data_IF_548080664648
#
_entry.id   IF_548080664648
#
_cell.length_a   1.000
_cell.length_b   1.000
_cell.length_c   1.000
_cell.angle_alpha   90.00
_cell.angle_beta   90.00
_cell.angle_gamma   90.00
#
_symmetry.space_group_name_H-M   'P 1'
#
loop_
_entity.id
_entity.type
_entity.pdbx_description
1 polymer ?
#
# COMPACT_ATOMS: atom_id res chain seq x y z
N UNK A 1 4.73 -13.30 12.22
CA UNK A 1 5.22 -14.00 13.09
C UNK A 1 5.30 -14.93 12.86
N UNK A 2 6.65 -16.06 13.57
CA UNK A 2 7.30 -16.57 13.51
C UNK A 2 7.08 -18.19 14.51
N UNK A 3 6.63 -19.14 13.58
CA UNK A 3 6.22 -19.96 14.92
C UNK A 3 7.05 -21.66 14.32
N UNK A 4 7.99 -22.01 15.61
CA UNK A 4 9.32 -22.54 15.06
C UNK A 4 9.61 -23.05 16.34
N UNK A 5 10.03 -24.38 16.61
CA UNK A 5 10.01 -24.98 17.88
C UNK A 5 11.57 -24.70 17.82
N UNK A 6 12.42 -25.22 16.92
CA UNK A 6 14.46 -25.04 17.08
C UNK A 6 14.75 -23.46 17.13
N UNK A 7 15.01 -22.96 18.14
CA UNK A 7 15.39 -21.64 18.66
C UNK A 7 16.52 -21.28 17.41
N UNK A 8 17.47 -22.41 16.90
CA UNK A 8 18.46 -21.66 16.28
C UNK A 8 17.66 -21.43 14.87
N UNK A 9 16.95 -22.34 14.00
CA UNK A 9 16.04 -21.98 13.55
C UNK A 9 14.85 -20.66 13.30
N UNK A 10 14.95 -20.35 14.71
CA UNK A 10 13.99 -18.97 15.08
C UNK A 10 14.40 -18.23 14.95
N UNK A 11 15.84 -18.23 15.40
CA UNK A 11 16.61 -17.25 15.19
C UNK A 11 17.30 -16.74 13.83
N UNK A 12 17.48 -17.45 13.33
CA UNK A 12 17.72 -17.81 11.62
C UNK A 12 16.97 -16.70 11.04
N UNK A 13 15.38 -16.93 11.12
CA UNK A 13 14.36 -16.71 10.27
C UNK A 13 14.32 -15.02 10.47
N UNK A 14 14.52 -14.86 12.07
CA UNK A 14 14.30 -13.19 12.69
C UNK A 14 15.29 -12.68 12.28
N UNK A 15 16.35 -12.63 12.37
CA UNK A 15 17.81 -12.36 11.50
C UNK A 15 17.52 -12.11 10.11
N UNK A 16 16.99 -12.88 9.23
CA UNK A 16 16.63 -12.46 8.02
C UNK A 16 15.57 -11.82 7.31
N UNK A 17 14.53 -11.85 8.78
CA UNK A 17 13.31 -10.65 8.73
C UNK A 17 13.71 -9.62 9.37
N UNK A 18 14.52 -8.93 10.28
CA UNK A 18 14.93 -8.01 10.78
C UNK A 18 16.36 -7.26 9.43
N UNK A 19 16.60 -8.04 8.69
CA UNK A 19 17.94 -7.58 7.67
C UNK A 19 17.09 -6.95 6.76
N UNK A 20 15.92 -7.32 6.42
CA UNK A 20 15.76 -7.25 4.67
C UNK A 20 14.10 -6.66 4.66
N UNK A 21 13.65 -6.69 6.20
CA UNK A 21 11.92 -5.59 5.98
C UNK A 21 11.57 -5.30 7.28
N UNK A 22 11.00 -4.01 7.12
CA UNK A 22 10.90 -3.27 8.18
C UNK A 22 9.39 -3.71 8.70
N UNK A 23 9.73 -4.61 9.75
CA UNK A 23 8.56 -5.46 10.62
C UNK A 23 8.67 -5.97 11.91
N UNK A 24 7.70 -5.66 12.53
CA UNK A 24 7.37 -6.16 13.98
C UNK A 24 7.72 -7.89 14.19
N UNK A 25 8.22 -8.55 14.86
CA UNK A 25 8.53 -9.79 14.74
C UNK A 25 8.01 -10.30 15.90
N UNK A 26 6.77 -11.29 15.90
CA UNK A 26 6.18 -11.76 17.33
C UNK A 26 6.85 -13.26 16.27
N UNK A 27 7.04 -13.92 18.46
CA UNK A 27 7.65 -15.16 17.89
C UNK A 27 7.05 -16.25 18.91
N UNK A 28 6.73 -17.26 18.40
CA UNK A 28 5.94 -18.62 19.37
C UNK A 28 7.04 -19.78 18.89
N UNK A 29 7.21 -20.57 19.96
CA UNK A 29 7.79 -21.95 19.97
C UNK A 29 7.08 -23.00 19.39
N UNK A 30 6.01 -22.76 19.74
CA UNK A 30 4.94 -24.08 19.32
C UNK A 30 3.44 -23.17 18.85
N UNK A 31 2.12 -24.82 18.51
CA UNK A 31 1.15 -23.66 18.39
C UNK A 31 0.20 -23.56 19.64
N UNK A 32 0.78 -24.09 20.59
CA UNK A 32 -0.38 -23.55 21.95
C UNK A 32 0.02 -22.24 22.25
N UNK A 33 1.33 -21.95 22.86
CA UNK A 33 2.20 -20.42 22.74
C UNK A 33 1.85 -19.11 21.47
N UNK A 34 1.18 -20.37 20.32
CA UNK A 34 0.53 -19.48 18.82
C UNK A 34 -0.51 -18.58 19.35
N UNK A 35 -1.19 -20.00 19.23
CA UNK A 35 -2.83 -19.90 19.59
C UNK A 35 -2.85 -18.66 20.63
N UNK A 36 -2.33 -18.92 21.81
CA UNK A 36 -2.69 -17.77 23.03
C UNK A 36 -2.32 -16.67 22.55
N UNK A 37 -1.17 -16.03 21.58
CA UNK A 37 -0.57 -14.90 21.17
C UNK A 37 -2.12 -14.36 20.12
N UNK A 38 -2.53 -15.47 19.37
CA UNK A 38 -3.43 -14.69 18.30
C UNK A 38 -4.40 -14.35 19.25
N UNK A 39 -4.67 -14.73 20.39
CA UNK A 39 -5.71 -13.75 21.16
C UNK A 39 -5.76 -12.65 21.34
N UNK A 40 -4.40 -11.86 21.18
CA UNK A 40 -4.58 -10.35 21.03
C UNK A 40 -3.77 -9.93 20.25
N UNK A 41 -2.62 -10.86 19.22
CA UNK A 41 -2.44 -10.13 18.20
C UNK A 41 -2.61 -10.67 17.15
N UNK A 42 -3.09 -9.99 16.21
CA UNK A 42 -3.42 -10.44 14.46
C UNK A 42 -2.21 -9.94 13.83
N UNK A 43 -1.31 -11.22 13.08
CA UNK A 43 -0.21 -11.22 12.20
C UNK A 43 -0.52 -11.14 11.05
N UNK A 44 -0.07 -10.09 9.90
CA UNK A 44 -0.01 -10.03 8.93
C UNK A 44 0.45 -11.18 8.11
N UNK A 45 1.26 -11.61 8.59
CA UNK A 45 2.05 -12.99 7.69
C UNK A 45 2.37 -13.82 9.01
N UNK A 46 1.68 -14.90 8.59
CA UNK A 46 2.63 -16.08 9.68
C UNK A 46 3.61 -17.12 8.77
N UNK A 47 5.08 -17.27 9.53
CA UNK A 47 5.66 -18.32 8.87
C UNK A 47 5.61 -19.65 10.14
N UNK A 48 5.50 -20.68 9.46
CA UNK A 48 4.93 -21.57 10.57
C UNK A 48 5.78 -22.67 10.13
N UNK A 49 6.46 -23.67 10.92
CA UNK A 49 7.07 -24.97 11.00
C UNK A 49 5.71 -25.95 11.10
N UNK A 50 6.12 -26.83 10.34
CA UNK A 50 4.92 -28.19 10.08
C UNK A 50 5.39 -28.83 11.48
N UNK A 51 7.18 -29.18 11.73
CA UNK A 51 6.97 -30.36 12.21
C UNK A 51 7.51 -29.81 13.80
N UNK A 52 6.72 -29.69 14.26
CA UNK A 52 6.70 -29.33 15.92
C UNK A 52 6.62 -30.19 17.08
N UNK A 53 6.55 -30.04 18.35
CA UNK A 53 6.07 -30.99 18.91
C UNK A 53 5.15 -29.95 19.71
N UNK A 54 4.58 -31.06 20.70
CA UNK A 54 2.96 -30.55 21.18
C UNK A 54 1.75 -30.13 20.22
N UNK A 55 2.11 -29.00 19.68
CA UNK A 55 0.67 -29.00 18.43
C UNK A 55 1.64 -29.21 16.70
N UNK A 56 0.69 -30.23 16.01
CA UNK A 56 1.29 -30.03 15.00
C UNK A 56 0.89 -28.76 13.99
N UNK A 57 1.63 -28.45 13.72
CA UNK A 57 1.51 -27.31 12.42
C UNK A 57 0.58 -27.38 11.28
N UNK A 58 0.84 -28.27 10.97
CA UNK A 58 -1.27 -29.24 10.36
C UNK A 58 -2.33 -28.87 10.86
N UNK A 59 -2.34 -29.24 12.25
CA UNK A 59 -3.42 -28.83 13.27
C UNK A 59 -3.42 -27.43 13.78
N UNK A 60 -2.33 -26.63 14.21
CA UNK A 60 -2.36 -25.47 14.20
C UNK A 60 -3.10 -24.85 12.66
N UNK A 61 -2.77 -24.83 11.56
CA UNK A 61 -3.46 -24.44 10.45
C UNK A 61 -4.32 -24.61 10.18
N UNK A 62 -5.06 -25.63 10.60
CA UNK A 62 -6.59 -26.19 10.72
C UNK A 62 -7.50 -25.37 11.20
N UNK A 63 -6.87 -25.25 12.31
CA UNK A 63 -7.33 -24.23 13.14
C UNK A 63 -7.40 -22.86 12.90
N UNK A 64 -6.30 -22.32 12.86
CA UNK A 64 -6.40 -20.80 11.65
C UNK A 64 -6.98 -20.74 10.35
N UNK A 65 -7.51 -21.77 10.02
CA UNK A 65 -8.51 -21.68 8.86
C UNK A 65 -9.99 -21.63 9.29
N UNK A 66 -10.31 -22.00 9.82
CA UNK A 66 -11.14 -22.33 10.80
C UNK A 66 -12.12 -21.01 11.15
N UNK A 67 -11.27 -20.33 11.97
CA UNK A 67 -11.49 -18.63 12.64
C UNK A 67 -11.61 -18.26 11.48
N UNK A 68 -12.29 -17.23 11.64
CA UNK A 68 -12.90 -15.94 10.61
C UNK A 68 -12.23 -15.00 10.67
N UNK A 69 -11.21 -14.75 11.88
CA UNK A 69 -10.08 -13.53 11.77
C UNK A 69 -9.02 -13.58 11.47
N UNK A 70 -8.59 -14.92 10.94
CA UNK A 70 -6.98 -15.43 10.32
C UNK A 70 -6.99 -16.41 9.44
N UNK A 71 -8.67 -16.66 8.80
CA UNK A 71 -8.76 -17.52 7.71
C UNK A 71 -7.94 -17.08 6.15
N UNK A 72 -7.99 -15.78 6.54
CA UNK A 72 -7.13 -14.90 5.26
C UNK A 72 -5.68 -14.87 5.22
N UNK A 73 -5.45 -14.57 6.75
CA UNK A 73 -3.86 -15.08 6.95
C UNK A 73 -2.62 -15.56 6.46
N UNK A 74 -1.97 -15.07 5.72
CA UNK A 74 -0.94 -15.94 4.44
C UNK A 74 -0.06 -16.14 5.51
N UNK A 75 -0.12 -17.67 5.23
CA UNK A 75 0.79 -18.86 5.53
C UNK A 75 1.92 -18.86 4.95
N UNK A 76 2.92 -19.01 5.27
CA UNK A 76 4.21 -19.36 4.14
C UNK A 76 4.80 -20.68 5.30
N UNK A 77 4.75 -21.93 4.93
CA UNK A 77 5.18 -23.30 5.50
C UNK A 77 6.41 -23.42 5.48
N UNK A 78 7.16 -23.79 6.73
CA UNK A 78 8.73 -24.29 6.41
C UNK A 78 9.32 -25.52 6.91
N UNK A 79 9.44 -26.38 6.21
CA UNK A 79 9.40 -28.05 6.23
C UNK A 79 11.10 -28.36 5.92
N UNK A 80 11.06 -29.51 6.47
CA UNK A 80 12.21 -30.39 6.27
C UNK A 80 11.99 -31.38 5.36
N UNK A 81 10.32 -31.54 5.00
CA UNK A 81 10.04 -33.08 4.22
C UNK A 81 9.66 -32.08 3.00
N UNK A 82 10.69 -32.82 1.63
CA UNK A 82 9.96 -32.62 0.60
C UNK A 82 9.16 -33.27 -0.58
N UNK A 83 8.15 -33.88 0.80
CA UNK A 83 6.98 -34.95 0.11
C UNK A 83 6.07 -34.51 -0.73
N UNK A 84 5.59 -35.09 -1.69
CA UNK A 84 5.06 -34.01 -2.68
C UNK A 84 3.72 -33.79 -2.04
N UNK A 85 3.35 -35.39 -1.99
CA UNK A 85 1.91 -35.27 -0.68
C UNK A 85 1.48 -34.61 -0.16
N UNK A 86 2.13 -34.12 1.22
CA UNK A 86 2.31 -33.47 2.13
C UNK A 86 2.18 -32.18 1.72
N UNK A 87 2.91 -31.45 0.66
CA UNK A 87 2.89 -29.92 0.54
C UNK A 87 1.59 -30.22 -0.72
N UNK A 88 0.81 -30.84 -1.45
CA UNK A 88 0.21 -31.35 -2.08
C UNK A 88 -0.87 -30.86 -0.74
N UNK A 89 -1.06 -32.08 -0.06
CA UNK A 89 -2.26 -31.66 1.33
C UNK A 89 -2.02 -30.02 1.77
N UNK A 90 -1.08 -29.52 1.99
CA UNK A 90 -0.88 -28.03 2.46
C UNK A 90 -1.28 -26.92 1.58
N UNK A 91 -1.00 -26.99 0.14
CA UNK A 91 -1.73 -26.51 -0.91
C UNK A 91 -3.06 -26.65 -0.56
N UNK A 92 -3.84 -27.59 -0.85
CA UNK A 92 -5.76 -27.48 -0.43
C UNK A 92 -5.67 -26.80 0.87
N UNK A 93 -4.69 -26.95 1.18
CA UNK A 93 -5.56 -26.14 2.87
C UNK A 93 -5.04 -24.62 2.75
N UNK A 94 -4.82 -23.93 1.47
CA UNK A 94 -4.92 -22.80 1.66
C UNK A 94 -3.63 -21.86 1.79
N UNK A 95 -2.19 -22.82 1.89
CA UNK A 95 -1.16 -22.14 2.28
C UNK A 95 -0.99 -21.05 1.24
N UNK A 96 0.04 -19.97 1.57
CA UNK A 96 0.29 -19.22 0.30
C UNK A 96 1.43 -19.41 -0.44
N UNK A 97 2.74 -20.08 0.35
CA UNK A 97 3.40 -20.51 -0.24
C UNK A 97 4.57 -21.89 0.43
N UNK A 98 5.22 -22.83 0.93
CA UNK A 98 6.18 -23.20 1.31
C UNK A 98 7.86 -23.16 1.18
N UNK A 99 8.74 -23.69 2.19
CA UNK A 99 10.43 -23.20 1.98
C UNK A 99 10.38 -24.87 2.48
N UNK A 100 11.88 -25.22 1.89
CA UNK A 100 12.18 -26.46 2.11
C UNK A 100 13.51 -26.13 3.48
N UNK A 101 13.57 -26.61 4.41
CA UNK A 101 14.91 -26.83 5.07
C UNK A 101 16.38 -27.44 4.40
N UNK A 102 17.42 -26.93 4.20
CA UNK A 102 17.64 -25.84 5.20
C UNK A 102 17.64 -24.46 4.43
N UNK A 103 17.39 -23.56 5.47
CA UNK A 103 16.65 -21.71 5.03
C UNK A 103 17.93 -21.40 4.45
N UNK A 104 17.26 -21.23 2.65
CA UNK A 104 17.75 -20.27 2.27
C UNK A 104 17.61 -19.02 2.44
N UNK A 105 18.52 -18.16 2.48
CA UNK A 105 18.07 -16.57 3.08
C UNK A 105 17.66 -15.75 1.34
N UNK A 106 18.17 -15.50 0.14
CA UNK A 106 17.54 -15.25 -1.01
C UNK A 106 15.88 -15.97 -1.19
N UNK A 107 16.08 -16.90 -1.01
CA UNK A 107 14.67 -17.87 -1.11
C UNK A 107 13.94 -17.59 -0.53
N UNK A 108 13.74 -17.04 0.71
CA UNK A 108 13.07 -16.78 1.89
C UNK A 108 12.93 -15.59 1.67
N UNK A 109 13.76 -14.26 1.49
CA UNK A 109 13.43 -13.45 1.13
C UNK A 109 12.30 -12.86 -0.34
N UNK A 110 13.19 -13.53 -1.67
CA UNK A 110 12.25 -13.49 -2.52
C UNK A 110 11.00 -14.48 -2.51
N UNK A 111 10.17 -15.13 -1.61
CA UNK A 111 9.05 -16.05 -1.38
C UNK A 111 8.15 -14.68 -0.29
N UNK A 112 8.88 -14.51 0.55
CA UNK A 112 7.64 -13.28 1.23
C UNK A 112 7.97 -11.67 0.73
N UNK A 113 8.50 -11.40 -0.41
CA UNK A 113 8.19 -10.43 -1.18
C UNK A 113 6.74 -10.91 -2.05
N UNK A 114 7.02 -12.26 -2.94
CA UNK A 114 6.30 -12.55 -3.61
C UNK A 114 4.42 -12.55 -2.89
N UNK A 115 4.14 -12.56 -1.30
CA UNK A 115 3.76 -13.13 -0.40
C UNK A 115 2.96 -11.11 -0.39
N UNK A 116 3.67 -10.43 0.19
CA UNK A 116 3.79 -9.19 0.42
C UNK A 116 3.50 -8.20 -1.01
N UNK A 117 3.91 -8.58 -1.75
CA UNK A 117 3.39 -8.26 -3.45
C UNK A 117 1.60 -8.45 -3.62
N UNK A 118 1.31 -10.05 -3.23
CA UNK A 118 -0.30 -10.56 -3.72
C UNK A 118 -0.83 -9.79 -2.15
N UNK A 119 -0.32 -9.60 -1.21
CA UNK A 119 -1.20 -8.63 -0.27
C UNK A 119 -1.40 -7.66 -0.95
N UNK A 120 -0.63 -6.75 -1.30
CA UNK A 120 -0.63 -5.34 -1.32
C UNK A 120 -1.26 -5.27 -2.76
N UNK A 121 -1.46 -6.04 -3.63
CA UNK A 121 -2.38 -6.13 -5.11
C UNK A 121 -3.74 -6.89 -4.68
N UNK A 122 -3.90 -7.56 -3.50
CA UNK A 122 -5.17 -7.75 -3.41
C UNK A 122 -5.87 -6.74 -2.21
N UNK A 123 -5.28 -6.04 -1.27
CA UNK A 123 -5.52 -5.13 -0.54
C UNK A 123 -5.94 -4.04 -2.02
N UNK A 124 -4.76 -3.53 -2.77
CA UNK A 124 -5.14 -2.59 -3.99
C UNK A 124 -6.46 -2.98 -4.63
N UNK A 125 -6.76 -4.48 -4.77
CA UNK A 125 -8.40 -4.86 -5.82
C UNK A 125 -9.37 -5.15 -4.55
N UNK A 126 -9.00 -5.02 -3.30
CA UNK A 126 -10.41 -5.14 -2.85
C UNK A 126 -10.42 -3.80 -1.90
N UNK A 127 -9.81 -2.38 -2.14
CA UNK A 127 -10.18 -1.30 -1.72
C UNK A 127 -10.88 -0.54 -3.12
N UNK A 128 -10.04 -0.86 -4.20
CA UNK A 128 -10.30 -1.02 -5.63
C UNK A 128 -11.94 -1.62 -5.82
N UNK A 129 -12.28 -3.10 -5.00
CA UNK A 129 -14.09 -3.43 -5.07
C UNK A 129 -14.63 -2.33 -4.36
N UNK A 130 -14.45 -2.08 -3.17
CA UNK A 130 -14.49 -1.39 -2.30
C UNK A 130 -15.29 -0.20 -2.67
N UNK A 131 -14.17 0.59 -3.65
CA UNK A 131 -14.69 1.61 -4.48
C UNK A 131 -14.76 1.75 -5.88
N UNK A 132 -14.88 0.12 -6.18
CA UNK A 132 -15.26 -0.20 -7.61
C UNK A 132 -16.60 -0.60 -8.04
N UNK A 133 -17.64 -0.10 -7.09
CA UNK A 133 -18.91 -0.40 -6.78
C UNK A 133 -19.25 1.40 -7.73
N UNK A 134 -17.82 2.07 -8.06
CA UNK A 134 -17.65 3.60 -8.51
C UNK A 134 -17.10 3.72 -10.01
N UNK A 135 -16.13 2.51 -10.28
CA UNK A 135 -15.02 2.63 -11.47
C UNK A 135 -15.41 2.50 -12.41
N UNK A 136 -14.85 3.24 -13.74
CA UNK A 136 -15.29 3.34 -14.93
C UNK A 136 -13.91 3.15 -15.54
N UNK A 137 -12.41 3.05 -15.11
CA UNK A 137 -11.53 3.37 -16.30
C UNK A 137 -10.71 4.81 -15.74
N UNK A 138 -10.84 5.52 -14.99
CA UNK A 138 -10.06 6.76 -14.54
C UNK A 138 -8.70 7.16 -14.02
N UNK A 139 -8.22 7.95 -14.13
CA UNK A 139 -6.44 7.92 -13.69
C UNK A 139 -6.96 8.57 -12.21
N UNK A 140 -5.53 8.15 -11.51
CA UNK A 140 -5.48 8.56 -10.01
C UNK A 140 -4.62 10.11 -10.13
N UNK A 141 -5.57 10.51 -9.11
CA UNK A 141 -4.60 12.02 -8.63
C UNK A 141 -4.77 12.35 -7.24
N UNK A 142 -3.37 12.52 -6.53
CA UNK A 142 -3.23 13.11 -5.28
C UNK A 142 -3.96 14.40 -5.00
N UNK A 143 -4.98 15.07 -4.46
CA UNK A 143 -5.17 15.62 -3.55
C UNK A 143 -4.45 16.70 -2.22
N UNK A 144 -3.81 17.19 -2.65
CA UNK A 144 -3.38 17.97 -1.07
C UNK A 144 -3.92 19.23 -0.34
N UNK A 145 -4.99 18.91 0.32
CA UNK A 145 -5.91 19.94 0.44
C UNK A 145 -6.04 19.87 2.17
N UNK A 146 -6.29 20.85 3.02
CA UNK A 146 -6.37 21.12 4.30
C UNK A 146 -7.82 21.06 4.78
N UNK A 147 -8.64 21.64 4.02
CA UNK A 147 -9.71 22.25 3.78
C UNK A 147 -10.93 21.34 3.62
N UNK A 148 -11.84 20.73 4.90
CA UNK A 148 -12.70 19.51 4.56
C UNK A 148 -13.45 19.58 3.39
N UNK A 149 -14.16 20.95 3.30
CA UNK A 149 -14.87 21.29 2.43
C UNK A 149 -14.08 21.43 1.13
N UNK A 150 -13.57 22.12 0.98
CA UNK A 150 -12.45 21.95 -0.28
C UNK A 150 -12.62 20.63 -1.04
N UNK A 151 -12.02 19.80 -0.14
CA UNK A 151 -12.42 18.29 -0.85
C UNK A 151 -13.61 17.89 -1.40
N UNK A 152 -14.24 18.08 -0.29
CA UNK A 152 -15.66 17.30 -0.46
C UNK A 152 -16.24 18.07 -1.99
N UNK A 153 -15.92 19.60 -2.20
CA UNK A 153 -16.20 20.01 -3.90
C UNK A 153 -15.53 19.65 -4.50
N UNK A 154 -14.10 19.56 -4.50
CA UNK A 154 -13.48 18.99 -5.70
C UNK A 154 -13.28 17.55 -5.73
N UNK A 155 -14.06 16.47 -4.95
CA UNK A 155 -14.24 14.89 -4.97
C UNK A 155 -15.68 15.57 -5.90
N UNK A 156 -16.33 16.43 -6.09
CA UNK A 156 -17.85 16.56 -6.32
C UNK A 156 -17.56 16.96 -8.08
N UNK A 157 -16.79 17.97 -7.99
CA UNK A 157 -16.22 18.20 -9.72
C UNK A 157 -15.65 17.59 -10.63
N UNK A 158 -14.84 16.43 -9.84
CA UNK A 158 -14.05 15.75 -10.53
C UNK A 158 -13.74 14.17 -9.92
N UNK A 159 -14.85 13.83 -9.34
CA UNK A 159 -14.50 12.08 -9.31
C UNK A 159 -15.04 11.81 -10.11
N UNK A 160 -15.69 11.86 -11.27
CA UNK A 160 -15.82 11.62 -12.43
C UNK A 160 -14.78 11.56 -13.76
N UNK A 161 -13.78 12.22 -13.51
CA UNK A 161 -12.95 12.04 -14.37
C UNK A 161 -11.58 11.43 -13.95
N UNK A 162 -11.41 11.46 -12.48
CA UNK A 162 -10.21 10.93 -11.47
C UNK A 162 -10.73 10.35 -10.37
N UNK A 163 -9.69 9.33 -9.82
CA UNK A 163 -9.76 8.59 -8.91
C UNK A 163 -8.85 9.40 -7.77
N UNK A 164 -9.67 10.51 -6.64
CA UNK A 164 -8.86 11.26 -6.06
C UNK A 164 -8.86 10.79 -4.71
N UNK A 165 -7.00 10.96 -4.22
CA UNK A 165 -6.66 10.29 -3.21
C UNK A 165 -6.69 11.88 -2.08
N UNK A 166 -7.15 11.86 -0.85
CA UNK A 166 -6.74 13.46 -0.32
C UNK A 166 -5.35 12.79 0.61
N UNK A 167 -4.72 14.05 0.67
CA UNK A 167 -3.59 14.42 1.62
C UNK A 167 -3.63 15.54 2.29
N UNK A 168 -3.40 16.06 3.85
CA UNK A 168 -3.53 17.00 4.26
C UNK A 168 -2.88 17.57 4.86
N UNK A 169 -1.27 17.35 4.05
CA UNK A 169 -0.07 18.04 4.34
C UNK A 169 0.70 17.32 3.82
N UNK A 170 2.23 17.96 3.34
CA UNK A 170 3.09 17.45 2.34
C UNK A 170 3.30 15.88 3.25
N UNK A 171 3.93 15.84 4.47
CA UNK A 171 3.91 14.44 5.16
C UNK A 171 2.94 13.22 4.67
N UNK A 172 1.82 13.32 5.04
CA UNK A 172 0.55 12.81 4.46
C UNK A 172 1.24 12.54 2.96
N UNK A 173 0.95 13.32 2.11
CA UNK A 173 0.88 13.86 0.71
C UNK A 173 2.31 12.66 0.13
N UNK A 174 3.48 12.81 0.89
CA UNK A 174 4.71 11.66 0.74
C UNK A 174 4.67 10.26 1.00
N UNK A 175 3.69 9.83 2.03
CA UNK A 175 3.70 8.67 2.78
C UNK A 175 1.98 8.17 1.37
N UNK A 176 0.82 8.93 1.18
CA UNK A 176 -0.04 8.56 0.08
C UNK A 176 0.66 8.43 -1.59
N UNK A 177 1.99 9.02 -1.91
CA UNK A 177 2.50 8.97 -2.87
C UNK A 177 3.35 7.74 -3.34
N UNK A 178 4.15 7.27 -2.18
CA UNK A 178 4.94 6.08 -2.07
C UNK A 178 3.92 5.21 -2.40
N UNK A 179 2.57 4.54 -2.10
CA UNK A 179 1.89 4.01 -1.74
C UNK A 179 0.76 3.82 -2.94
N UNK A 180 0.11 4.75 -2.99
CA UNK A 180 -0.74 4.94 -4.04
C UNK A 180 -0.06 5.17 -5.53
N UNK A 181 1.30 5.36 -5.79
CA UNK A 181 1.42 5.93 -6.72
C UNK A 181 0.57 7.03 -8.37
N UNK A 182 0.05 7.32 -7.47
CA UNK A 182 -0.90 8.48 -8.64
C UNK A 182 0.17 9.11 -9.74
N UNK A 183 -1.00 9.23 -10.78
CA UNK A 183 -0.03 9.95 -12.00
C UNK A 183 -0.01 11.18 -11.89
N UNK A 184 -1.26 11.73 -11.24
CA UNK A 184 -1.20 13.44 -10.97
C UNK A 184 -1.06 13.59 -9.63
N UNK A 185 -0.50 14.71 -9.25
CA UNK A 185 -0.78 15.59 -7.94
C UNK A 185 -1.12 16.92 -8.02
N UNK A 186 -2.15 17.35 -7.33
CA UNK A 186 -2.35 19.19 -7.22
C UNK A 186 -2.54 19.11 -5.80
N UNK A 187 -2.28 20.43 -5.57
CA UNK A 187 -1.17 20.54 -4.37
C UNK A 187 -2.26 22.33 -4.46
N UNK A 188 -2.74 22.68 -2.82
CA UNK A 188 -3.52 24.04 -2.92
C UNK A 188 -2.43 25.04 -1.88
N UNK A 189 -2.42 25.88 -2.95
CA UNK A 189 -1.87 27.30 -2.22
C UNK A 189 -1.49 27.72 -1.17
N UNK A 190 -2.74 27.33 -0.23
CA UNK A 190 -2.95 27.47 0.59
C UNK A 190 -2.22 26.19 1.82
N UNK A 191 -1.58 25.23 1.09
CA UNK A 191 -0.55 24.53 1.89
C UNK A 191 0.73 25.43 2.19
N UNK A 192 1.26 24.85 3.82
CA UNK A 192 2.49 25.38 4.15
C UNK A 192 3.87 25.10 3.00
N UNK A 193 4.64 26.35 3.41
CA UNK A 193 5.82 26.11 2.79
C UNK A 193 6.81 25.29 2.65
N UNK A 194 6.55 24.58 3.98
CA UNK A 194 7.10 23.25 4.15
C UNK A 194 6.70 22.08 3.21
N UNK A 195 5.40 21.99 3.44
CA UNK A 195 4.77 21.20 2.86
C UNK A 195 5.16 21.04 1.76
N UNK A 196 4.63 22.06 0.78
CA UNK A 196 5.42 22.15 -0.89
C UNK A 196 6.59 21.79 -0.79
N UNK A 197 7.81 22.56 -0.10
CA UNK A 197 8.71 21.93 -0.12
C UNK A 197 8.96 20.47 0.00
N UNK A 198 8.19 19.53 0.70
CA UNK A 198 8.93 17.94 0.48
C UNK A 198 7.88 17.30 -0.67
N UNK A 199 6.68 17.79 -0.98
CA UNK A 199 6.17 17.74 -2.21
C UNK A 199 7.03 18.22 -3.10
N UNK A 200 7.48 19.24 -3.53
CA UNK A 200 8.08 19.42 -4.96
C UNK A 200 9.63 19.02 -4.89
N UNK A 201 10.35 18.79 -3.90
CA UNK A 201 11.36 18.15 -3.43
C UNK A 201 12.03 16.83 -3.71
N UNK A 202 11.37 16.21 -2.15
CA UNK A 202 10.92 14.60 -2.33
C UNK A 202 10.25 13.99 -3.19
N UNK A 203 9.15 14.79 -3.59
CA UNK A 203 8.24 13.57 -4.07
C UNK A 203 8.56 13.97 -5.59
N UNK A 204 8.91 15.22 -6.23
CA UNK A 204 9.66 15.33 -7.76
C UNK A 204 10.60 14.91 -7.81
N UNK A 205 12.06 14.69 -6.65
CA UNK A 205 13.82 13.54 -7.21
C UNK A 205 13.03 12.22 -7.36
N UNK A 206 11.60 11.78 -6.62
CA UNK A 206 11.10 9.84 -6.98
C UNK A 206 10.50 9.91 -8.04
N UNK A 207 9.89 11.13 -8.23
CA UNK A 207 8.57 11.27 -9.60
C UNK A 207 9.44 11.45 -11.01
N UNK A 208 10.75 11.80 -11.13
CA UNK A 208 11.33 11.46 -11.99
C UNK A 208 11.92 10.33 -12.97
N UNK A 209 11.35 9.21 -12.17
CA UNK A 209 11.51 7.95 -12.62
C UNK A 209 9.66 6.84 -12.74
N UNK A 210 8.79 7.88 -12.46
CA UNK A 210 7.93 7.38 -12.42
C UNK A 210 6.55 8.28 -13.62
N UNK A 211 6.95 8.86 -14.28
CA UNK A 211 6.30 9.76 -14.86
C UNK A 211 4.82 10.43 -14.36
N UNK A 212 4.90 11.35 -13.13
CA UNK A 212 4.37 11.41 -12.84
C UNK A 212 4.54 13.17 -12.40
N UNK A 213 3.41 13.96 -12.72
CA UNK A 213 2.72 15.78 -13.11
C UNK A 213 2.17 16.11 -11.47
N UNK A 214 2.93 17.30 -11.51
CA UNK A 214 2.65 18.19 -10.14
C UNK A 214 2.24 19.51 -10.21
N UNK A 215 1.38 19.45 -10.30
CA UNK A 215 -0.13 20.66 -10.49
C UNK A 215 0.06 21.91 -8.83
N UNK A 216 0.17 23.15 -8.94
CA UNK A 216 -0.48 23.63 -7.97
C UNK A 216 -1.74 24.83 -8.68
N UNK A 217 -2.56 24.81 -7.30
CA UNK A 217 -3.88 25.64 -7.41
C UNK A 217 -3.81 26.77 -6.87
N UNK A 218 -4.06 28.04 -7.44
CA UNK A 218 -3.67 29.23 -6.92
C UNK A 218 -4.79 29.99 -7.33
N UNK A 219 -5.20 30.72 -6.19
CA UNK A 219 -5.96 32.28 -6.70
C UNK A 219 -5.46 33.13 -6.99
N UNK A 220 -4.32 33.40 -6.87
CA UNK A 220 -3.37 34.49 -7.30
C UNK A 220 -2.13 34.35 -8.66
N UNK A 221 -1.88 34.39 -9.62
CA UNK A 221 -1.01 33.73 -10.44
C UNK A 221 0.08 34.50 -10.12
N UNK A 222 0.10 36.12 -9.74
CA UNK A 222 0.84 36.61 -9.88
C UNK A 222 2.22 36.36 -8.31
N UNK A 223 1.54 35.48 -7.19
CA UNK A 223 2.25 35.11 -5.99
C UNK A 223 3.30 33.79 -6.73
N UNK A 224 3.26 33.41 -7.53
CA UNK A 224 3.61 31.91 -8.47
C UNK A 224 4.70 32.26 -8.87
N UNK A 225 5.41 33.94 -8.92
CA UNK A 225 6.53 34.14 -9.49
C UNK A 225 8.34 33.38 -8.45
N UNK A 226 7.91 32.93 -8.06
CA UNK A 226 9.13 32.73 -7.34
C UNK A 226 9.53 31.20 -7.64
N UNK A 227 10.93 31.42 -8.15
CA UNK A 227 11.58 30.13 -8.48
C UNK A 227 11.70 29.20 -8.14
N UNK A 228 11.40 28.96 -6.82
CA UNK A 228 11.62 28.18 -5.75
C UNK A 228 11.02 26.69 -5.69
N UNK A 229 9.73 26.26 -6.47
CA UNK A 229 9.29 25.03 -6.29
C UNK A 229 9.50 24.95 -8.26
N UNK A 230 9.15 23.43 -8.38
CA UNK A 230 9.17 23.05 -9.47
C UNK A 230 7.93 22.20 -9.68
N UNK A 231 6.88 23.07 -10.36
CA UNK A 231 5.69 22.53 -10.70
C UNK A 231 5.46 22.34 -11.95
N UNK A 232 4.95 21.03 -12.82
CA UNK A 232 4.57 20.75 -14.24
C UNK A 232 3.19 22.50 -14.93
N UNK A 233 2.68 22.84 -13.79
CA UNK A 233 1.75 23.43 -14.29
C UNK A 233 1.17 24.34 -13.50
N UNK A 234 0.25 25.37 -13.23
CA UNK A 234 -0.14 26.17 -12.58
C UNK A 234 -1.64 26.04 -13.00
N UNK A 235 -2.82 25.92 -12.15
CA UNK A 235 -4.28 25.84 -11.91
C UNK A 235 -4.59 26.82 -11.61
N UNK A 236 -5.50 27.46 -12.65
CA UNK A 236 -6.22 28.98 -11.21
C UNK A 236 -7.35 28.48 -10.92
N UNK A 237 -7.51 28.72 -9.33
CA UNK A 237 -9.03 28.79 -8.92
C UNK A 237 -9.85 29.71 -9.32
N UNK A 238 -11.00 29.50 -10.52
CA UNK A 238 -11.79 29.96 -10.79
C UNK A 238 -13.27 29.67 -9.61
N UNK A 239 -14.34 30.69 -9.84
CA UNK A 239 -15.17 31.43 -8.51
C UNK A 239 -16.31 29.89 -8.92
N UNK A 240 -16.28 29.89 -10.24
CA UNK A 240 -17.35 29.10 -10.62
C UNK A 240 -16.87 27.69 -10.60
N UNK A 241 -17.90 26.76 -10.19
CA UNK A 241 -17.07 25.21 -10.02
C UNK A 241 -17.06 24.54 -11.72
N UNK A 242 -17.75 24.59 -12.50
CA UNK A 242 -17.83 24.14 -14.05
C UNK A 242 -16.68 24.58 -14.80
N UNK A 243 -16.08 25.94 -14.84
CA UNK A 243 -14.92 26.56 -15.53
C UNK A 243 -13.71 25.90 -14.04
N UNK A 244 -13.72 26.22 -12.92
CA UNK A 244 -12.48 25.58 -12.43
C UNK A 244 -12.23 23.94 -12.98
N UNK A 245 -13.49 22.96 -12.85
CA UNK A 245 -13.36 22.09 -13.19
C UNK A 245 -12.16 21.63 -14.68
N UNK A 246 -13.29 22.47 -15.56
CA UNK A 246 -12.40 22.85 -17.27
C UNK A 246 -11.16 22.59 -17.03
N UNK A 247 -10.84 23.64 -16.49
CA UNK A 247 -9.37 24.40 -16.12
C UNK A 247 -8.48 23.32 -15.44
N UNK A 248 -9.01 22.27 -14.71
CA UNK A 248 -8.18 21.04 -14.16
C UNK A 248 -8.23 20.16 -14.94
N UNK A 249 -8.92 19.77 -15.84
CA UNK A 249 -9.46 18.90 -16.70
C UNK A 249 -8.49 19.32 -18.01
N UNK A 250 -8.32 20.56 -18.12
CA UNK A 250 -7.46 21.00 -19.22
C UNK A 250 -6.09 20.99 -19.47
N UNK A 251 -5.71 21.06 -18.15
CA UNK A 251 -4.53 21.69 -17.62
C UNK A 251 -3.28 19.93 -17.32
N UNK A 252 -4.41 19.23 -16.65
CA UNK A 252 -3.98 17.56 -16.17
C UNK A 252 -4.32 17.13 -16.78
N UNK A 253 -4.89 16.41 -17.52
CA UNK A 253 -5.25 15.76 -19.20
C UNK A 253 -4.81 15.98 -20.19
N UNK A 254 -4.26 17.02 -20.34
CA UNK A 254 -3.90 18.22 -21.58
C UNK A 254 -4.99 17.96 -22.88
N UNK A 255 -6.51 17.18 -22.38
CA UNK A 255 -7.52 17.73 -23.45
C UNK A 255 -7.98 18.67 -23.88
N UNK A 256 -7.91 19.53 -25.10
CA UNK A 256 -8.60 20.79 -25.62
C UNK A 256 -9.78 20.48 -25.05
N UNK A 257 -10.75 21.03 -24.53
CA UNK A 257 -12.10 21.36 -24.17
C UNK A 257 -12.86 22.57 -25.21
N UNK A 258 -13.03 21.84 -26.00
CA UNK A 258 -14.19 22.65 -27.12
C UNK A 258 -15.53 23.20 -26.36
N UNK A 259 -15.01 23.74 -25.84
CA UNK A 259 -16.11 25.15 -24.87
C UNK A 259 -17.39 25.21 -26.05
N UNK A 260 -18.29 24.03 -26.12
CA UNK A 260 -19.57 24.38 -27.06
C UNK A 260 -20.43 25.36 -26.59
N UNK A 261 -20.32 26.58 -27.21
CA UNK A 261 -21.40 28.03 -26.76
C UNK A 261 -23.38 27.40 -26.88
#
# INVERSE_FOLDING_TARGET
>A
MIIEDDDAARTLIRTILKKNFACTIIEAENGETALSILKTEIPNIILLDISMPVMDGSELLSLLRSNPLFKTVPVLIITAMGDKELVGSLLSKGICDYLLKPIDVPETVKRINKIIAKMLAQKDAAYITKYNNLDHGLPGLLLVENDNKAKEQFHKLLGDRFIIYDAKNGTDALSAFEKLSPRYIVVNDKIGLLDKKIITQRIGETATEKEVSIFLIATDTKVVSLKVFTFDGIIVKLEKPEEFRDEVIKKVLGEEITIIS
#
